data_IF_491097569147
#
_entry.id   IF_491097569147
#
_cell.length_a   1.000
_cell.length_b   1.000
_cell.length_c   1.000
_cell.angle_alpha   90.00
_cell.angle_beta   90.00
_cell.angle_gamma   90.00
#
_symmetry.space_group_name_H-M   'P 1'
#
loop_
_entity.id
_entity.type
_entity.pdbx_description
1 polymer ?
#
# COMPACT_ATOMS: atom_id res chain seq x y z
N UNK A 1 -10.32 17.43 1.69
CA UNK A 1 -10.22 16.32 0.60
C UNK A 1 -11.03 15.06 1.29
N UNK A 2 -11.69 14.81 0.44
CA UNK A 2 -12.73 13.84 0.16
C UNK A 2 -12.08 12.18 0.03
N UNK A 3 -12.42 11.54 0.61
CA UNK A 3 -12.04 9.95 0.23
C UNK A 3 -13.33 9.52 -0.19
N UNK A 4 -12.92 9.41 -1.94
CA UNK A 4 -13.94 8.44 -3.01
C UNK A 4 -13.69 7.09 -2.63
N UNK A 5 -13.00 6.37 -2.27
CA UNK A 5 -12.65 4.83 -1.91
C UNK A 5 -11.42 4.39 -1.70
N UNK A 6 -11.59 3.41 -1.05
CA UNK A 6 -10.25 2.93 -0.74
C UNK A 6 -9.81 1.59 -1.32
N UNK A 7 -9.08 1.19 -1.82
CA UNK A 7 -8.77 -0.27 -2.30
C UNK A 7 -7.48 -1.19 -1.73
N UNK A 8 -7.91 -1.85 -1.27
CA UNK A 8 -7.21 -3.19 -0.74
C UNK A 8 -6.31 -3.88 -1.81
N UNK A 9 -5.07 -3.02 -2.23
CA UNK A 9 -4.19 -3.56 -3.26
C UNK A 9 -2.87 -4.85 -2.97
N UNK A 10 -2.62 -4.61 -1.66
CA UNK A 10 -2.33 -6.09 -1.16
C UNK A 10 -2.14 -6.12 0.02
N UNK A 11 -1.72 -7.78 1.08
CA UNK A 11 -1.74 -7.49 1.71
C UNK A 11 0.13 -8.07 2.26
N UNK A 12 0.41 -7.97 3.33
CA UNK A 12 1.75 -8.38 3.59
C UNK A 12 2.10 -9.28 4.90
N UNK A 13 3.01 -9.99 4.66
CA UNK A 13 3.64 -10.79 6.33
C UNK A 13 4.47 -9.89 6.75
N UNK A 14 4.49 -9.56 7.81
CA UNK A 14 6.07 -8.49 8.66
C UNK A 14 6.35 -9.69 9.60
N UNK A 15 7.21 -9.93 9.59
CA UNK A 15 8.08 -10.72 10.55
C UNK A 15 8.52 -9.58 11.68
N UNK A 16 7.81 -10.41 12.96
CA UNK A 16 8.50 -9.57 14.42
C UNK A 16 8.98 -10.97 14.78
N UNK A 17 10.37 -10.89 14.73
CA UNK A 17 10.75 -12.48 16.70
C UNK A 17 9.58 -12.30 17.60
N UNK A 18 9.43 -13.83 17.02
CA UNK A 18 7.66 -14.50 18.04
C UNK A 18 6.33 -13.87 17.50
N UNK A 19 6.54 -13.12 16.49
CA UNK A 19 5.30 -12.61 16.03
C UNK A 19 4.88 -12.31 14.46
N UNK A 20 3.82 -13.22 14.11
CA UNK A 20 3.79 -12.76 12.46
C UNK A 20 2.49 -11.77 12.43
N UNK A 21 2.63 -10.54 11.84
CA UNK A 21 1.87 -9.58 11.74
C UNK A 21 1.80 -9.71 10.12
N UNK A 22 -0.29 -8.98 9.99
CA UNK A 22 -0.46 -8.89 8.66
C UNK A 22 -0.61 -7.46 8.34
N UNK A 23 0.09 -6.54 7.50
CA UNK A 23 0.22 -5.29 7.02
C UNK A 23 -0.73 -5.75 5.67
N UNK A 24 -1.89 -4.52 5.74
CA UNK A 24 -2.73 -4.29 4.73
C UNK A 24 -2.40 -2.90 3.98
N UNK A 25 -1.74 -2.72 2.38
CA UNK A 25 -1.57 -1.56 1.93
C UNK A 25 -2.41 -1.23 1.05
N UNK A 26 -3.13 0.04 1.74
CA UNK A 26 -4.57 0.32 1.03
C UNK A 26 -4.02 1.63 -0.02
N UNK A 27 -4.59 1.83 -1.08
CA UNK A 27 -4.44 2.54 -2.13
C UNK A 27 -6.21 3.67 -1.34
N UNK A 28 -5.75 4.87 -1.60
CA UNK A 28 -6.71 5.83 -1.14
C UNK A 28 -6.90 6.65 -2.29
N UNK A 29 -7.89 6.69 -3.12
CA UNK A 29 -8.18 7.25 -4.12
C UNK A 29 -8.45 9.03 -3.67
N UNK A 30 -7.82 10.08 -3.45
CA UNK A 30 -8.37 11.45 -2.63
C UNK A 30 -8.67 12.88 -3.70
N UNK A 31 -10.22 12.93 -3.49
CA UNK A 31 -10.54 14.02 -4.60
C UNK A 31 -10.23 15.65 -3.63
N UNK A 32 -9.74 16.32 -5.03
CA UNK A 32 -9.64 17.40 -4.25
C UNK A 32 -10.74 18.40 -4.29
N UNK A 33 -11.37 19.10 -3.45
CA UNK A 33 -12.04 19.67 -3.11
C UNK A 33 -12.62 21.21 -4.04
N UNK A 34 -11.15 21.56 -4.18
CA UNK A 34 -10.73 23.13 -4.80
C UNK A 34 -11.09 23.05 -6.54
N UNK A 35 -10.48 21.61 -6.38
CA UNK A 35 -10.70 21.48 -8.16
C UNK A 35 -11.87 20.94 -8.90
N UNK A 36 -12.90 20.09 -7.78
CA UNK A 36 -13.83 20.11 -8.15
C UNK A 36 -15.10 21.38 -8.49
N UNK A 37 -14.82 22.57 -7.68
CA UNK A 37 -15.82 23.77 -8.14
C UNK A 37 -15.89 24.61 -9.52
N UNK A 38 -14.79 23.84 -10.14
CA UNK A 38 -14.58 24.95 -11.42
C UNK A 38 -14.67 23.75 -12.30
N UNK A 39 -15.80 23.86 -13.02
CA UNK A 39 -15.69 23.29 -14.17
C UNK A 39 -15.09 22.78 -15.59
N UNK A 40 -14.44 23.88 -15.47
CA UNK A 40 -13.22 23.92 -16.29
C UNK A 40 -12.25 23.59 -16.04
N UNK A 41 -11.49 23.19 -14.91
CA UNK A 41 -10.65 21.99 -14.20
C UNK A 41 -11.03 20.56 -14.40
N UNK A 42 -10.14 19.73 -14.96
CA UNK A 42 -10.16 18.16 -14.75
C UNK A 42 -9.58 18.08 -13.35
N UNK A 43 -11.28 16.97 -12.53
CA UNK A 43 -10.99 16.69 -11.40
C UNK A 43 -9.75 15.53 -11.28
N UNK A 44 -8.71 16.20 -10.52
CA UNK A 44 -7.73 15.39 -10.89
C UNK A 44 -7.75 14.43 -9.29
N UNK A 45 -8.12 13.34 -9.68
CA UNK A 45 -8.40 12.23 -9.00
C UNK A 45 -6.84 11.64 -8.67
N UNK A 46 -6.06 12.24 -6.92
CA UNK A 46 -4.64 11.81 -6.71
C UNK A 46 -4.97 10.13 -6.18
N UNK A 47 -4.28 9.23 -7.24
CA UNK A 47 -4.42 7.93 -6.08
C UNK A 47 -2.60 7.96 -5.71
N UNK A 48 -2.66 7.88 -4.09
CA UNK A 48 -1.07 7.12 -3.80
C UNK A 48 -0.62 5.65 -4.24
N UNK A 49 0.14 5.66 -4.69
CA UNK A 49 0.52 4.14 -5.41
C UNK A 49 0.74 3.59 -4.14
N UNK A 50 0.61 2.20 -4.20
CA UNK A 50 1.25 1.52 -2.99
C UNK A 50 2.56 1.38 -3.51
N UNK A 51 3.21 0.82 -2.42
CA UNK A 51 4.61 0.46 -2.38
C UNK A 51 5.01 -0.72 -3.15
N UNK A 52 6.04 -0.96 -4.16
CA UNK A 52 6.36 -1.76 -4.99
C UNK A 52 6.81 -3.55 -3.87
N UNK A 53 6.54 -4.61 -4.09
CA UNK A 53 6.83 -5.80 -3.72
C UNK A 53 8.20 -5.68 -3.88
N UNK A 54 9.20 -6.34 -2.69
CA UNK A 54 10.31 -6.96 -3.15
C UNK A 54 10.15 -8.34 -4.30
N UNK A 55 9.10 -9.46 -3.85
CA UNK A 55 8.86 -10.42 -4.71
C UNK A 55 7.13 -9.86 -5.13
N UNK A 56 7.22 -9.91 -7.06
CA UNK A 56 5.93 -10.15 -7.12
C UNK A 56 5.35 -11.06 -7.03
N UNK A 57 3.56 -11.01 -6.68
CA UNK A 57 2.86 -11.95 -6.48
C UNK A 57 3.14 -12.38 -5.30
N UNK A 58 4.20 -12.35 -4.27
CA UNK A 58 4.33 -13.10 -2.74
C UNK A 58 3.66 -12.25 -1.91
N UNK A 59 3.15 -12.59 -0.67
CA UNK A 59 2.68 -12.05 0.19
C UNK A 59 4.29 -11.70 1.39
N UNK A 60 5.01 -11.94 1.52
CA UNK A 60 6.54 -11.64 1.26
C UNK A 60 7.45 -10.27 1.76
N UNK A 61 6.99 -9.94 2.59
CA UNK A 61 7.48 -8.59 3.26
C UNK A 61 9.29 -8.91 3.56
N UNK A 62 10.05 -7.73 3.10
CA UNK A 62 11.78 -7.89 3.17
C UNK A 62 12.07 -8.48 4.43
N UNK A 63 11.67 -8.16 5.50
CA UNK A 63 11.67 -8.65 7.12
C UNK A 63 11.40 -10.33 6.92
N UNK A 64 10.49 -10.83 6.24
CA UNK A 64 10.57 -12.40 6.31
C UNK A 64 11.37 -12.77 4.80
N UNK A 65 11.79 -12.39 4.22
CA UNK A 65 13.19 -12.56 3.36
C UNK A 65 14.33 -12.50 4.39
N UNK A 66 14.41 -11.43 4.95
CA UNK A 66 15.53 -11.73 5.79
C UNK A 66 15.30 -12.07 7.11
N UNK A 67 14.35 -12.91 7.38
CA UNK A 67 14.65 -13.79 8.36
C UNK A 67 15.34 -15.14 7.82
N UNK A 68 14.33 -15.83 7.03
CA UNK A 68 14.43 -17.08 5.88
C UNK A 68 15.96 -16.86 5.19
N UNK A 69 16.40 -15.72 5.06
CA UNK A 69 18.11 -15.58 4.28
C UNK A 69 18.79 -15.49 5.74
N UNK A 70 18.58 -14.80 6.89
CA UNK A 70 19.71 -15.02 8.62
C UNK A 70 19.80 -15.85 8.57
N UNK A 71 18.80 -17.18 9.09
CA UNK A 71 18.42 -18.01 9.91
C UNK A 71 18.93 -18.84 9.11
N UNK A 72 19.70 -19.38 7.61
CA UNK A 72 20.15 -20.64 6.93
C UNK A 72 21.77 -20.12 7.26
N UNK A 73 22.18 -19.23 7.88
CA UNK A 73 23.30 -18.93 8.11
C UNK A 73 23.88 -19.14 9.39
#
# INVERSE_FOLDING_TARGET
MIEIGSTIVREEAEFIPAKMKKVQNIEHALECINCKGDASQKAQIKRGKAPQPPIQRSMANPSVLAAIFCQTW
#
